data_IF_455587597612
#
_entry.id   IF_455587597612
#
_cell.length_a   1.000
_cell.length_b   1.000
_cell.length_c   1.000
_cell.angle_alpha   90.00
_cell.angle_beta   90.00
_cell.angle_gamma   90.00
#
_symmetry.space_group_name_H-M   'P 1'
#
loop_
_entity.id
_entity.type
_entity.pdbx_description
1 polymer ?
#
# COMPACT_ATOMS: atom_id res chain seq x y z
N UNK A 1 -31.08 -3.33 -78.02
CA UNK A 1 -30.54 -5.33 -78.60
C UNK A 1 -30.50 -5.72 -77.53
N UNK A 2 -31.19 -6.62 -76.81
CA UNK A 2 -31.06 -8.14 -76.20
C UNK A 2 -30.08 -8.73 -75.56
N UNK A 3 -30.78 -8.96 -74.52
CA UNK A 3 -31.96 -9.90 -74.03
C UNK A 3 -32.42 -10.04 -72.06
N UNK A 4 -33.29 -9.81 -71.84
CA UNK A 4 -34.76 -10.51 -71.15
C UNK A 4 -34.82 -11.79 -71.37
N UNK A 5 -34.46 -12.20 -69.50
CA UNK A 5 -35.97 -12.37 -68.66
C UNK A 5 -35.86 -12.86 -67.63
N UNK A 6 -36.95 -12.56 -66.59
CA UNK A 6 -38.07 -13.00 -65.98
C UNK A 6 -37.79 -14.38 -65.17
N UNK A 7 -37.70 -14.07 -63.39
CA UNK A 7 -39.60 -14.41 -63.37
C UNK A 7 -39.24 -13.99 -61.64
N UNK A 8 -40.06 -13.44 -60.96
CA UNK A 8 -41.43 -13.51 -59.99
C UNK A 8 -41.61 -15.38 -59.29
N UNK A 9 -41.76 -14.55 -57.95
CA UNK A 9 -42.96 -15.71 -57.19
C UNK A 9 -42.18 -16.69 -56.39
N UNK A 10 -42.51 -16.57 -54.87
CA UNK A 10 -42.51 -18.06 -53.89
C UNK A 10 -42.68 -17.10 -52.77
N UNK A 11 -43.58 -16.89 -51.92
CA UNK A 11 -43.78 -16.53 -50.81
C UNK A 11 -43.98 -18.03 -50.07
N UNK A 12 -42.80 -18.09 -49.20
CA UNK A 12 -42.94 -19.89 -48.43
C UNK A 12 -42.78 -19.46 -46.96
N UNK A 13 -43.76 -19.10 -46.35
CA UNK A 13 -44.23 -19.68 -44.47
C UNK A 13 -43.54 -20.79 -44.14
N UNK A 14 -42.44 -20.86 -43.68
CA UNK A 14 -42.32 -22.19 -42.92
C UNK A 14 -42.17 -21.56 -41.24
N UNK A 15 -43.28 -21.43 -40.55
CA UNK A 15 -42.89 -21.69 -39.28
C UNK A 15 -42.48 -23.15 -39.13
N UNK A 16 -41.00 -23.77 -38.29
CA UNK A 16 -40.54 -24.40 -37.37
C UNK A 16 -39.58 -24.53 -36.58
N UNK A 17 -40.29 -23.96 -35.27
CA UNK A 17 -39.16 -23.81 -33.90
C UNK A 17 -37.95 -24.47 -33.87
N UNK A 18 -36.91 -24.11 -34.11
CA UNK A 18 -35.71 -24.16 -33.35
C UNK A 18 -34.83 -23.94 -32.29
N UNK A 19 -35.25 -24.44 -31.11
CA UNK A 19 -34.41 -24.28 -29.87
C UNK A 19 -32.89 -24.20 -30.25
N UNK A 20 -32.39 -22.45 -30.40
CA UNK A 20 -31.10 -22.00 -30.11
C UNK A 20 -30.77 -22.56 -28.93
N UNK A 21 -30.38 -23.36 -28.39
CA UNK A 21 -29.71 -24.46 -26.96
C UNK A 21 -28.97 -23.22 -26.82
N UNK A 22 -28.58 -22.31 -26.07
CA UNK A 22 -27.56 -21.30 -25.75
C UNK A 22 -26.67 -22.00 -25.80
N UNK A 23 -25.83 -21.07 -26.60
CA UNK A 23 -24.06 -21.37 -26.93
C UNK A 23 -23.61 -20.87 -25.37
N UNK A 24 -23.06 -21.14 -24.77
CA UNK A 24 -22.18 -20.58 -23.98
C UNK A 24 -21.56 -19.46 -23.87
N UNK A 25 -21.82 -18.13 -23.57
CA UNK A 25 -20.76 -17.12 -23.70
C UNK A 25 -19.54 -17.77 -22.96
N UNK A 26 -18.59 -17.83 -24.28
CA UNK A 26 -17.43 -18.47 -23.21
C UNK A 26 -16.90 -17.16 -22.73
N UNK A 27 -16.86 -17.17 -21.72
CA UNK A 27 -16.65 -15.77 -20.55
C UNK A 27 -15.21 -15.87 -20.95
N UNK A 28 -14.34 -14.72 -21.37
CA UNK A 28 -13.14 -14.28 -21.57
C UNK A 28 -12.63 -14.81 -20.59
N UNK A 29 -11.61 -16.31 -20.70
CA UNK A 29 -10.89 -16.35 -19.83
C UNK A 29 -10.27 -15.53 -19.34
N UNK A 30 -10.44 -14.76 -17.79
CA UNK A 30 -9.57 -13.73 -17.11
C UNK A 30 -8.20 -14.31 -17.02
N UNK A 31 -7.61 -13.65 -17.95
CA UNK A 31 -6.03 -13.89 -17.67
C UNK A 31 -5.57 -13.14 -16.36
N UNK A 32 -5.51 -14.24 -15.28
CA UNK A 32 -4.47 -13.65 -13.90
C UNK A 32 -3.01 -12.93 -14.81
N UNK A 33 -3.07 -11.51 -14.19
CA UNK A 33 -2.05 -10.79 -14.40
C UNK A 33 -0.95 -11.10 -13.46
N UNK A 34 0.30 -11.68 -14.00
CA UNK A 34 1.34 -12.14 -13.46
C UNK A 34 1.99 -10.81 -13.41
N UNK A 35 2.52 -10.30 -12.07
CA UNK A 35 3.79 -9.13 -12.35
C UNK A 35 4.30 -9.46 -10.98
N UNK A 36 5.97 -8.78 -11.76
CA UNK A 36 7.04 -8.91 -10.43
C UNK A 36 8.33 -10.47 -11.16
N UNK A 37 7.90 -11.38 -12.03
CA UNK A 37 8.30 -12.44 -12.11
C UNK A 37 9.12 -12.01 -13.52
N UNK A 38 9.93 -11.21 -14.06
CA UNK A 38 10.90 -10.42 -14.88
C UNK A 38 12.26 -11.11 -14.76
N UNK A 39 13.00 -11.11 -15.46
CA UNK A 39 14.67 -11.11 -15.21
C UNK A 39 15.22 -10.07 -14.74
N UNK A 40 14.67 -9.26 -14.72
CA UNK A 40 14.83 -7.62 -14.51
C UNK A 40 14.47 -7.39 -12.83
N UNK A 41 13.50 -7.90 -12.69
CA UNK A 41 12.74 -8.47 -10.66
C UNK A 41 13.94 -8.76 -9.99
N UNK A 42 14.81 -10.09 -11.04
CA UNK A 42 15.46 -10.87 -10.22
C UNK A 42 17.01 -10.40 -10.60
N UNK A 43 17.28 -9.33 -11.24
CA UNK A 43 18.64 -8.85 -11.43
C UNK A 43 18.16 -7.03 -10.13
N UNK A 44 17.66 -6.55 -9.83
CA UNK A 44 16.74 -5.83 -9.13
C UNK A 44 17.04 -6.50 -7.79
N UNK A 45 16.78 -7.86 -7.82
CA UNK A 45 16.29 -8.24 -6.36
C UNK A 45 18.10 -8.95 -5.26
N UNK A 46 18.72 -8.80 -6.25
CA UNK A 46 20.01 -9.21 -6.34
C UNK A 46 20.95 -7.72 -5.69
N UNK A 47 20.19 -6.76 -5.74
CA UNK A 47 21.11 -5.46 -5.18
C UNK A 47 21.12 -5.54 -3.43
N UNK A 48 22.56 -5.92 -3.59
CA UNK A 48 22.67 -5.54 -1.81
C UNK A 48 22.00 -4.16 -1.30
N UNK A 49 21.46 -4.20 -0.48
CA UNK A 49 21.17 -3.63 0.54
C UNK A 49 21.76 -3.22 2.04
N UNK A 50 21.55 -1.93 3.04
CA UNK A 50 21.38 -2.08 4.22
C UNK A 50 20.41 -2.31 4.38
N UNK A 51 19.65 -3.12 5.62
CA UNK A 51 18.63 -2.97 6.10
C UNK A 51 18.19 -3.27 7.15
N UNK A 52 17.80 -2.46 8.61
CA UNK A 52 17.91 -2.90 9.87
C UNK A 52 19.81 -3.54 10.61
N UNK A 53 20.46 -2.48 9.92
CA UNK A 53 21.76 -2.73 10.01
C UNK A 53 22.53 -4.08 9.67
N UNK A 54 22.50 -4.87 8.65
CA UNK A 54 22.20 -5.57 8.30
C UNK A 54 22.54 -5.50 6.41
N UNK A 55 23.49 -5.89 5.93
CA UNK A 55 23.54 -6.22 4.33
C UNK A 55 22.79 -7.42 4.03
N UNK A 56 22.28 -7.32 3.26
CA UNK A 56 21.42 -8.27 2.37
C UNK A 56 20.81 -8.27 0.88
N UNK A 57 20.64 -9.11 0.08
CA UNK A 57 20.23 -8.68 -1.12
C UNK A 57 18.52 -8.40 -1.10
N UNK A 58 18.68 -7.21 -1.78
CA UNK A 58 17.03 -6.49 -1.65
C UNK A 58 15.41 -7.68 -1.74
N UNK A 59 15.85 -8.68 -2.75
CA UNK A 59 15.11 -9.77 -2.96
C UNK A 59 14.38 -10.66 -1.13
N UNK A 60 15.55 -10.71 -0.44
CA UNK A 60 15.60 -11.00 0.61
C UNK A 60 14.40 -10.04 2.04
N UNK A 61 15.04 -8.57 1.86
CA UNK A 61 14.07 -7.82 2.38
C UNK A 61 12.63 -7.37 2.05
N UNK A 62 11.99 -7.68 0.91
CA UNK A 62 11.32 -7.34 -0.15
C UNK A 62 10.28 -8.99 0.47
N UNK A 63 11.03 -10.44 0.59
CA UNK A 63 10.24 -11.13 0.80
C UNK A 63 9.93 -11.28 2.19
N UNK A 64 11.01 -10.64 3.27
CA UNK A 64 10.24 -10.42 4.74
C UNK A 64 9.22 -9.43 5.23
N UNK A 65 9.39 -8.54 4.39
CA UNK A 65 8.84 -7.04 4.77
C UNK A 65 6.78 -7.86 3.69
N UNK A 66 7.08 -8.38 2.86
CA UNK A 66 6.13 -8.74 2.36
C UNK A 66 5.51 -9.82 2.55
N UNK A 67 6.06 -11.07 3.30
CA UNK A 67 5.36 -11.74 3.93
C UNK A 67 4.96 -11.36 5.32
N UNK A 68 5.45 -10.21 6.06
CA UNK A 68 5.17 -9.86 7.20
C UNK A 68 3.70 -8.84 6.97
N UNK A 69 3.33 -8.25 5.50
CA UNK A 69 2.65 -7.80 5.94
C UNK A 69 0.92 -8.49 5.26
N UNK A 70 1.42 -9.42 4.23
CA UNK A 70 0.56 -10.16 3.84
C UNK A 70 0.17 -11.23 3.97
N UNK A 71 1.50 -11.70 4.78
CA UNK A 71 1.37 -13.48 4.97
C UNK A 71 2.11 -14.30 4.37
N UNK A 72 2.37 -14.10 2.96
CA UNK A 72 2.81 -14.42 2.07
C UNK A 72 3.88 -14.04 1.53
N UNK A 73 4.77 -14.65 0.81
CA UNK A 73 5.59 -13.81 0.18
C UNK A 73 5.43 -13.32 -1.43
N UNK A 74 4.46 -13.75 -1.82
CA UNK A 74 3.46 -13.24 -3.51
C UNK A 74 2.27 -12.79 -2.97
N UNK A 75 2.16 -12.01 -3.68
CA UNK A 75 0.70 -10.86 -2.81
C UNK A 75 0.01 -11.49 -4.22
N UNK A 76 -1.52 -11.71 -3.37
CA UNK A 76 -2.46 -12.18 -4.71
C UNK A 76 -3.65 -11.52 -4.33
N UNK A 77 -4.09 -10.73 -5.53
CA UNK A 77 -5.06 -9.28 -5.36
C UNK A 77 -5.85 -10.06 -6.04
N UNK A 78 -7.74 -9.77 -5.22
CA UNK A 78 -8.53 -10.24 -5.52
C UNK A 78 -9.86 -9.46 -6.07
N UNK A 79 -10.76 -9.51 -6.83
CA UNK A 79 -11.93 -8.44 -7.10
C UNK A 79 -12.63 -8.20 -6.28
N UNK A 80 -13.84 -8.05 -5.88
CA UNK A 80 -15.15 -7.52 -5.26
C UNK A 80 -15.40 -8.58 -5.25
N UNK A 81 -15.63 -10.14 -6.36
CA UNK A 81 -16.00 -11.29 -6.33
C UNK A 81 -15.13 -12.53 -5.69
N UNK A 82 -14.18 -11.95 -4.71
CA UNK A 82 -13.09 -12.93 -4.56
C UNK A 82 -12.16 -13.58 -5.46
N UNK A 83 -12.29 -13.15 -6.63
CA UNK A 83 -11.72 -13.73 -8.20
C UNK A 83 -10.15 -13.11 -8.21
N UNK A 84 -9.01 -13.71 -8.32
CA UNK A 84 -7.91 -13.68 -8.23
C UNK A 84 -7.84 -13.17 -9.64
N UNK A 85 -7.04 -11.69 -9.65
CA UNK A 85 -7.12 -11.14 -10.91
C UNK A 85 -5.63 -10.68 -10.93
N UNK A 86 -4.42 -10.38 -9.93
CA UNK A 86 -3.34 -10.50 -10.24
C UNK A 86 -2.89 -11.03 -9.41
N UNK A 87 -1.17 -11.11 -9.78
CA UNK A 87 -0.30 -11.68 -8.51
C UNK A 87 0.85 -11.03 -8.57
N UNK A 88 1.78 -10.92 -7.73
CA UNK A 88 2.66 -10.14 -7.54
C UNK A 88 3.67 -10.47 -6.81
N UNK A 89 4.91 -10.57 -7.45
CA UNK A 89 6.13 -10.62 -7.02
C UNK A 89 7.11 -10.07 -5.75
N UNK A 90 7.61 -10.60 -4.71
CA UNK A 90 7.64 -9.44 -3.53
C UNK A 90 8.59 -8.21 -4.17
N UNK A 91 9.74 -8.86 -4.78
CA UNK A 91 10.47 -7.28 -5.26
C UNK A 91 9.45 -6.35 -5.99
N UNK A 92 8.78 -6.66 -6.69
CA UNK A 92 7.84 -5.95 -7.70
C UNK A 92 7.04 -5.23 -6.36
N UNK A 93 6.23 -5.73 -5.73
CA UNK A 93 5.17 -5.59 -4.95
C UNK A 93 5.87 -4.23 -3.76
N UNK A 94 7.32 -4.75 -3.19
CA UNK A 94 7.99 -4.22 -2.42
C UNK A 94 8.03 -2.49 -2.89
N UNK A 95 8.48 -2.43 -4.43
CA UNK A 95 9.15 -1.61 -4.23
C UNK A 95 8.07 0.04 -4.89
N UNK A 96 6.64 -0.90 -5.21
CA UNK A 96 5.55 -0.36 -5.77
C UNK A 96 5.34 0.28 -5.00
N UNK A 97 4.66 -0.14 -3.55
CA UNK A 97 4.40 0.27 -2.31
C UNK A 97 4.88 1.55 -1.81
N UNK A 98 6.83 1.78 -2.78
CA UNK A 98 6.90 3.05 -2.52
C UNK A 98 6.84 4.53 -3.47
N UNK A 99 6.54 3.91 -5.04
CA UNK A 99 6.65 4.21 -5.84
C UNK A 99 4.96 4.95 -6.34
N UNK A 100 4.24 3.87 -6.24
CA UNK A 100 2.85 4.09 -6.54
C UNK A 100 1.79 3.64 -5.36
N UNK A 101 2.12 4.17 -4.16
CA UNK A 101 0.94 3.93 -2.80
C UNK A 101 -0.23 3.82 -3.10
N UNK A 102 -0.68 5.16 -3.45
CA UNK A 102 -2.31 5.08 -3.84
C UNK A 102 -2.77 3.74 -4.55
N UNK A 103 -2.51 3.25 -4.98
CA UNK A 103 -2.61 2.15 -6.01
C UNK A 103 -2.83 0.79 -4.73
N UNK A 104 -1.72 0.68 -3.73
CA UNK A 104 -1.72 0.12 -2.69
C UNK A 104 -2.70 0.28 -1.64
N UNK A 105 -2.99 1.60 -1.58
CA UNK A 105 -3.60 1.98 -0.16
C UNK A 105 -5.38 1.92 -0.52
N UNK A 106 -5.99 1.34 -1.52
CA UNK A 106 -6.98 0.34 -2.10
C UNK A 106 -6.83 -0.75 -2.40
N UNK A 107 -5.72 -1.74 -2.34
CA UNK A 107 -6.51 -2.67 -2.17
C UNK A 107 -6.08 -3.51 -0.90
N UNK A 108 -6.92 -4.61 -0.86
CA UNK A 108 -6.62 -5.48 0.27
C UNK A 108 -5.54 -6.60 0.53
N UNK A 109 -4.92 -5.67 0.74
CA UNK A 109 -3.76 -6.82 1.41
C UNK A 109 -2.70 -6.92 2.61
N UNK A 110 -3.25 -6.51 3.84
CA UNK A 110 -2.76 -6.21 5.55
C UNK A 110 -3.70 -7.24 5.58
N UNK A 111 -2.78 -8.28 6.10
CA UNK A 111 -3.38 -9.36 6.45
C UNK A 111 -4.22 -9.35 7.81
N UNK A 112 -5.52 -9.50 8.32
CA UNK A 112 -6.19 -9.75 9.34
C UNK A 112 -6.90 -10.91 9.52
N UNK A 113 -5.83 -11.82 10.05
CA UNK A 113 -6.94 -13.34 9.62
C UNK A 113 -7.92 -14.00 10.90
N UNK A 114 -7.47 -12.85 12.14
CA UNK A 114 -8.90 -13.49 13.28
C UNK A 114 -10.07 -12.51 12.72
N UNK A 115 -11.25 -13.53 12.53
CA UNK A 115 -12.58 -13.14 12.41
C UNK A 115 -13.29 -12.42 13.20
N UNK A 116 -12.98 -12.05 14.44
CA UNK A 116 -13.18 -11.63 15.28
C UNK A 116 -12.95 -10.00 14.96
N UNK A 117 -12.04 -9.79 14.95
CA UNK A 117 -10.96 -8.73 14.84
C UNK A 117 -11.41 -7.64 13.60
N UNK A 118 -11.60 -8.68 12.32
CA UNK A 118 -11.99 -7.87 11.28
C UNK A 118 -13.80 -7.64 11.16
N UNK A 119 -14.70 -8.21 12.08
CA UNK A 119 -15.64 -8.13 12.04
C UNK A 119 -16.02 -6.63 12.55
N UNK A 120 -14.78 -6.28 13.94
CA UNK A 120 -14.70 -5.24 14.87
C UNK A 120 -14.54 -3.93 13.78
N UNK A 121 -13.59 -4.13 13.38
CA UNK A 121 -12.58 -3.18 12.18
C UNK A 121 -13.82 -2.62 10.70
N UNK A 122 -14.38 -3.67 10.23
CA UNK A 122 -15.95 -3.94 9.35
C UNK A 122 -17.30 -3.06 9.94
N UNK A 123 -17.35 -3.23 11.07
CA UNK A 123 -19.23 -2.98 11.38
C UNK A 123 -19.16 -1.53 11.07
N UNK A 124 -18.81 -0.60 11.49
CA UNK A 124 -19.01 0.86 11.20
C UNK A 124 -19.05 0.97 9.81
N UNK A 125 -18.47 0.64 9.08
CA UNK A 125 -18.08 1.32 7.52
C UNK A 125 -19.23 0.54 6.96
N UNK A 126 -19.67 -0.75 7.32
CA UNK A 126 -20.80 -1.66 6.56
C UNK A 126 -21.89 -1.35 6.95
N UNK A 127 -21.94 -0.98 8.37
CA UNK A 127 -23.30 -0.05 8.60
C UNK A 127 -23.83 1.07 8.14
N UNK A 128 -22.86 1.78 7.78
CA UNK A 128 -23.01 3.23 7.02
C UNK A 128 -23.12 2.76 5.37
N UNK A 129 -22.50 1.69 4.52
CA UNK A 129 -22.88 1.45 3.32
C UNK A 129 -24.23 0.83 3.22
N UNK A 130 -24.89 -0.02 4.29
CA UNK A 130 -26.19 -0.04 4.34
C UNK A 130 -27.20 0.95 4.45
N UNK A 131 -26.77 1.81 5.33
CA UNK A 131 -27.38 3.07 5.50
C UNK A 131 -27.87 3.95 3.96
N UNK A 132 -26.19 3.57 3.44
CA UNK A 132 -26.08 4.63 1.96
C UNK A 132 -27.49 3.74 0.96
N UNK A 133 -27.85 2.64 0.91
CA UNK A 133 -27.87 1.55 -0.03
C UNK A 133 -29.23 2.26 0.82
N UNK A 134 -30.09 2.06 2.20
CA UNK A 134 -31.55 2.16 2.19
C UNK A 134 -31.56 3.54 1.92
N UNK A 135 -31.01 4.76 1.86
CA UNK A 135 -31.50 5.95 1.54
C UNK A 135 -31.32 6.20 -0.15
N UNK A 136 -31.28 5.29 -0.46
CA UNK A 136 -31.37 5.68 -2.29
C UNK A 136 -32.87 5.79 -2.75
N UNK A 137 -32.69 5.87 -4.03
CA UNK A 137 -34.36 6.39 -4.59
C UNK A 137 -35.23 4.96 -4.77
N UNK A 138 -33.89 4.37 -5.73
CA UNK A 138 -34.62 2.82 -5.93
C UNK A 138 -34.72 2.17 -5.16
N UNK A 139 -34.60 2.38 -3.56
CA UNK A 139 -34.84 1.50 -2.65
C UNK A 139 -36.30 1.41 -2.64
N UNK A 140 -36.87 0.42 -2.14
CA UNK A 140 -38.20 -0.28 -1.49
C UNK A 140 -38.19 0.97 -0.26
N UNK A 141 -39.65 1.18 0.44
CA UNK A 141 -39.89 1.09 1.41
C UNK A 141 -39.56 0.50 2.26
N UNK A 142 -40.20 -1.21 1.90
CA UNK A 142 -39.75 -2.05 2.73
C UNK A 142 -37.93 -2.75 2.70
N UNK A 143 -37.59 -2.29 1.77
CA UNK A 143 -36.14 -2.68 2.12
C UNK A 143 -35.27 -1.55 3.12
N UNK A 144 -35.98 -0.65 2.48
CA UNK A 144 -35.50 0.97 3.66
C UNK A 144 -35.56 0.36 5.14
N UNK A 145 -36.55 0.35 5.29
CA UNK A 145 -36.65 -0.17 6.94
C UNK A 145 -36.12 -1.24 7.19
N UNK A 146 -36.12 -2.32 6.67
CA UNK A 146 -35.39 -3.63 6.95
C UNK A 146 -33.81 -3.52 6.86
N UNK A 147 -32.81 -2.82 6.00
CA UNK A 147 -31.52 -1.93 5.98
C UNK A 147 -31.18 -1.53 6.82
N UNK A 148 -31.89 -0.60 7.62
CA UNK A 148 -31.81 0.53 8.78
C UNK A 148 -31.99 -0.42 10.16
N UNK A 149 -33.06 -1.11 10.07
CA UNK A 149 -33.29 -1.97 11.09
C UNK A 149 -31.52 -3.27 11.26
N UNK A 150 -31.31 -3.33 10.31
CA UNK A 150 -30.01 -4.45 10.11
C UNK A 150 -28.90 -3.64 10.24
N UNK A 151 -28.86 -3.20 9.90
CA UNK A 151 -27.50 -1.26 10.26
C UNK A 151 -27.85 -0.78 11.60
N UNK A 152 -28.70 -1.59 12.19
CA UNK A 152 -28.91 -0.69 13.86
C UNK A 152 -28.61 -1.95 14.61
N UNK A 153 -29.46 -3.26 14.25
CA UNK A 153 -28.85 -4.27 14.92
C UNK A 153 -27.72 -4.59 15.80
N UNK A 154 -27.29 -5.22 17.32
CA UNK A 154 -27.14 -5.98 17.95
C UNK A 154 -26.35 -6.91 17.35
N UNK A 155 -26.78 -8.07 16.85
CA UNK A 155 -26.30 -9.21 15.97
C UNK A 155 -26.32 -8.90 14.36
N UNK A 156 -24.94 -7.93 14.17
CA UNK A 156 -24.67 -7.55 13.10
C UNK A 156 -23.57 -8.65 12.09
N UNK A 157 -24.68 -9.89 11.78
CA UNK A 157 -23.22 -11.26 11.07
C UNK A 157 -24.04 -11.20 9.79
N UNK A 158 -22.73 -11.84 9.10
CA UNK A 158 -22.95 -12.14 7.59
C UNK A 158 -24.09 -13.32 7.37
N UNK A 159 -24.74 -13.71 8.06
CA UNK A 159 -25.50 -14.85 7.92
C UNK A 159 -27.16 -13.68 8.20
N UNK A 160 -27.18 -12.79 9.00
CA UNK A 160 -28.21 -11.74 8.99
C UNK A 160 -28.69 -11.04 7.53
N UNK A 161 -27.01 -10.77 7.51
CA UNK A 161 -27.27 -9.91 5.84
C UNK A 161 -27.36 -10.67 4.54
N UNK A 162 -27.17 -12.22 5.16
CA UNK A 162 -27.67 -12.94 3.77
C UNK A 162 -29.13 -13.82 3.78
N UNK A 163 -30.07 -13.03 5.19
CA UNK A 163 -31.03 -13.57 5.29
C UNK A 163 -31.73 -12.36 4.84
N UNK A 164 -31.43 -11.29 4.68
CA UNK A 164 -32.04 -10.59 4.61
C UNK A 164 -32.24 -10.53 3.06
N UNK A 165 -31.12 -10.40 2.09
CA UNK A 165 -31.22 -10.53 0.57
C UNK A 165 -31.88 -11.88 0.12
N UNK A 166 -32.27 -12.81 0.88
CA UNK A 166 -32.95 -13.79 0.22
C UNK A 166 -34.43 -13.12 -0.06
N UNK A 167 -34.64 -12.49 0.98
CA UNK A 167 -36.49 -11.74 0.47
C UNK A 167 -36.25 -10.29 0.10
N UNK A 168 -35.23 -9.71 -0.07
CA UNK A 168 -34.88 -8.14 -0.75
C UNK A 168 -35.59 -8.17 -2.08
N UNK A 169 -35.88 -7.05 -2.57
CA UNK A 169 -36.42 -6.43 -3.85
C UNK A 169 -35.39 -5.16 -4.38
N UNK A 170 -34.12 -5.55 -3.76
CA UNK A 170 -33.18 -4.59 -4.08
C UNK A 170 -32.55 -4.38 -5.32
N UNK A 171 -32.68 -3.12 -6.27
CA UNK A 171 -31.75 -3.34 -7.29
C UNK A 171 -30.73 -4.38 -7.79
N UNK A 172 -30.37 -4.99 -8.94
CA UNK A 172 -29.27 -6.13 -9.02
C UNK A 172 -28.43 -5.11 -8.43
N UNK A 173 -27.82 -3.92 -8.55
CA UNK A 173 -26.70 -3.35 -8.54
C UNK A 173 -26.55 -2.60 -6.64
N UNK A 174 -27.61 -2.77 -6.28
CA UNK A 174 -27.46 -2.58 -5.29
C UNK A 174 -27.74 -4.01 -4.04
N UNK A 175 -28.19 -4.89 -5.12
CA UNK A 175 -28.45 -6.27 -4.01
C UNK A 175 -27.08 -6.91 -4.17
N UNK A 176 -26.39 -6.80 -5.17
CA UNK A 176 -24.60 -7.40 -5.28
C UNK A 176 -24.13 -6.62 -4.38
N UNK A 177 -23.77 -4.63 -4.26
CA UNK A 177 -22.80 -4.21 -2.81
C UNK A 177 -23.63 -4.92 -1.65
N UNK A 178 -24.69 -5.19 -1.11
CA UNK A 178 -25.00 -5.42 -0.05
C UNK A 178 -24.46 -7.12 0.26
N UNK A 179 -24.36 -8.15 -0.95
CA UNK A 179 -23.75 -8.93 -0.90
C UNK A 179 -22.05 -9.35 -0.84
N UNK A 180 -21.96 -8.33 -1.53
CA UNK A 180 -19.91 -7.79 -1.14
C UNK A 180 -20.03 -7.73 0.82
N UNK A 181 -20.64 -6.93 0.97
CA UNK A 181 -20.65 -6.43 2.30
C UNK A 181 -20.55 -7.71 3.16
N UNK A 182 -21.38 -8.59 3.03
CA UNK A 182 -22.16 -9.83 3.79
C UNK A 182 -20.67 -10.80 4.03
N UNK A 183 -20.37 -10.86 2.19
CA UNK A 183 -19.13 -11.77 1.81
C UNK A 183 -18.05 -11.26 2.61
N UNK A 184 -17.53 -10.07 3.02
CA UNK A 184 -16.06 -9.46 3.43
C UNK A 184 -16.52 -9.43 5.00
N UNK A 185 -17.61 -9.50 5.74
CA UNK A 185 -17.63 -10.07 6.87
C UNK A 185 -17.32 -11.67 6.83
N UNK A 186 -17.25 -11.90 6.61
CA UNK A 186 -17.03 -13.80 6.36
C UNK A 186 -15.28 -13.83 6.30
N UNK A 187 -15.40 -15.60 6.72
CA UNK A 187 -13.88 -15.89 6.37
C UNK A 187 -13.18 -16.34 5.54
N UNK A 188 -13.52 -15.99 4.33
CA UNK A 188 -12.61 -16.09 3.01
C UNK A 188 -11.98 -14.52 2.71
N UNK A 189 -12.09 -13.35 3.45
CA UNK A 189 -11.62 -11.98 2.85
C UNK A 189 -11.03 -11.87 4.31
N UNK A 190 -9.75 -11.92 4.42
CA UNK A 190 -8.42 -12.57 5.02
C UNK A 190 -7.62 -10.66 5.19
N UNK A 191 -7.77 -10.25 3.69
CA UNK A 191 -6.95 -8.73 3.99
C UNK A 191 -7.70 -7.67 3.89
N UNK A 192 -7.57 -6.65 4.18
CA UNK A 192 -8.14 -5.30 3.86
C UNK A 192 -7.23 -4.42 3.70
N UNK A 193 -7.76 -3.64 2.93
CA UNK A 193 -6.83 -2.08 2.39
C UNK A 193 -6.52 -1.26 3.42
N UNK A 194 -5.05 -0.42 3.18
CA UNK A 194 -4.68 0.19 4.61
C UNK A 194 -5.88 1.17 4.64
N UNK A 195 -6.45 1.56 4.01
CA UNK A 195 -7.21 3.06 4.17
C UNK A 195 -8.71 2.48 5.22
N UNK A 196 -8.70 1.39 5.32
CA UNK A 196 -10.09 0.33 6.06
C UNK A 196 -9.42 0.51 7.39
N UNK A 197 -8.36 0.39 7.68
CA UNK A 197 -7.60 0.19 9.02
C UNK A 197 -7.28 1.72 9.95
N UNK A 198 -7.15 2.48 8.53
CA UNK A 198 -6.96 3.95 8.89
C UNK A 198 -8.39 4.80 9.82
N UNK A 199 -9.16 4.47 8.89
CA UNK A 199 -10.69 5.19 8.98
C UNK A 199 -11.45 4.32 10.16
N UNK A 200 -11.00 2.98 10.12
CA UNK A 200 -11.76 2.12 11.11
C UNK A 200 -11.98 3.12 12.56
N UNK A 201 -12.90 3.21 13.15
CA UNK A 201 -13.44 2.84 14.30
C UNK A 201 -13.47 1.35 14.74
N UNK A 202 -13.12 1.44 16.26
CA UNK A 202 -13.66 0.35 16.77
C UNK A 202 -14.05 0.54 18.63
N UNK A 203 -15.21 0.04 18.44
CA UNK A 203 -15.87 0.22 19.97
C UNK A 203 -15.12 -0.82 21.09
N UNK A 204 -14.69 -0.26 21.80
CA UNK A 204 -13.96 -0.80 22.95
C UNK A 204 -14.03 -0.49 24.07
N UNK A 205 -14.91 -1.12 25.24
CA UNK A 205 -14.98 -0.64 26.79
C UNK A 205 -16.45 0.83 26.41
N UNK A 206 -16.88 0.17 25.68
CA UNK A 206 -18.20 1.59 25.19
C UNK A 206 -17.76 2.63 24.28
N UNK A 207 -16.46 2.38 24.00
CA UNK A 207 -15.76 4.04 23.21
C UNK A 207 -15.88 3.48 21.81
N UNK A 208 -16.09 4.30 21.00
CA UNK A 208 -15.70 4.13 19.87
C UNK A 208 -14.45 4.98 19.41
N UNK A 209 -13.34 4.57 19.36
CA UNK A 209 -11.43 4.66 19.30
C UNK A 209 -11.21 4.69 17.74
N UNK A 210 -10.26 5.49 17.07
CA UNK A 210 -9.84 5.09 15.72
C UNK A 210 -9.19 3.75 16.19
N UNK A 211 -8.92 2.94 15.07
CA UNK A 211 -7.84 1.62 15.18
C UNK A 211 -6.55 1.78 15.88
N UNK A 212 -5.98 2.83 14.94
CA UNK A 212 -4.44 2.47 15.07
C UNK A 212 -4.13 3.83 16.51
N UNK A 213 -4.98 4.44 17.09
CA UNK A 213 -4.90 4.88 18.73
C UNK A 213 -5.48 4.20 19.65
N UNK A 214 -6.14 2.84 19.50
CA UNK A 214 -6.65 1.68 20.03
C UNK A 214 -4.99 1.17 19.88
N UNK A 215 -4.78 0.77 19.22
CA UNK A 215 -3.22 -0.34 18.70
C UNK A 215 -2.79 0.57 19.68
N UNK A 216 -1.97 1.84 19.28
CA UNK A 216 -0.89 2.50 20.47
C UNK A 216 -1.26 2.15 22.14
N UNK A 217 -2.94 2.36 22.09
CA UNK A 217 -2.97 1.80 23.93
C UNK A 217 -2.58 0.40 24.25
N UNK A 218 -3.24 -0.44 23.41
CA UNK A 218 -2.81 -1.55 23.77
C UNK A 218 -1.59 -2.09 23.97
N UNK A 219 -0.69 -1.13 22.77
CA UNK A 219 0.94 -1.48 23.00
C UNK A 219 1.61 -1.21 23.81
N UNK A 220 0.70 -0.28 24.45
CA UNK A 220 1.17 0.61 26.08
C UNK A 220 1.20 -0.16 27.30
N UNK A 221 -0.26 -0.67 27.01
CA UNK A 221 -0.82 -1.50 27.77
C UNK A 221 0.17 -3.36 28.07
N UNK A 222 0.71 -3.80 27.02
CA UNK A 222 1.39 -5.10 26.81
C UNK A 222 2.64 -4.63 27.94
N UNK A 223 3.13 -3.26 27.64
CA UNK A 223 4.89 -2.98 27.64
C UNK A 223 4.59 -2.95 29.45
N UNK A 224 3.70 -2.17 29.98
CA UNK A 224 2.88 -2.69 31.42
C UNK A 224 2.81 -3.44 31.65
N UNK A 225 2.19 -4.37 31.15
CA UNK A 225 1.58 -6.02 31.39
C UNK A 225 2.94 -6.74 31.96
N UNK A 226 4.11 -6.73 30.29
CA UNK A 226 5.19 -7.34 30.72
C UNK A 226 6.16 -6.66 31.73
N UNK A 227 6.34 -5.82 32.01
CA UNK A 227 7.13 -4.69 32.88
C UNK A 227 6.58 -5.77 34.23
N UNK A 228 5.43 -4.94 34.71
CA UNK A 228 4.20 -5.46 35.95
C UNK A 228 3.26 -6.34 35.59
N UNK A 229 3.02 -7.57 35.58
CA UNK A 229 1.54 -8.09 35.20
C UNK A 229 0.69 -7.83 36.45
N UNK A 230 0.57 -7.39 37.49
CA UNK A 230 -0.44 -6.78 38.62
C UNK A 230 -0.85 -5.11 37.97
N UNK A 231 -0.06 -4.83 37.50
CA UNK A 231 -0.76 -3.12 37.14
C UNK A 231 -1.65 -2.97 35.80
N UNK A 232 -1.67 -4.09 34.85
CA UNK A 232 -2.93 -3.42 34.12
C UNK A 232 -3.26 -5.18 33.69
N UNK A 233 -4.39 -5.40 32.98
CA UNK A 233 -4.82 -6.65 32.81
C UNK A 233 -4.29 -7.19 31.35
N UNK A 234 -4.21 -8.50 31.51
CA UNK A 234 -3.45 -9.09 29.70
C UNK A 234 -4.63 -8.67 28.82
N UNK A 235 -4.21 -8.42 27.70
CA UNK A 235 -4.76 -8.35 26.45
C UNK A 235 -5.26 -9.99 26.08
N UNK A 236 -6.64 -9.38 24.93
CA UNK A 236 -7.37 -10.73 25.10
C UNK A 236 -6.67 -11.13 23.54
N UNK A 237 -7.23 -12.52 23.02
CA UNK A 237 -6.83 -12.55 21.64
C UNK A 237 -7.31 -11.47 20.38
N UNK A 238 -8.26 -10.79 20.62
CA UNK A 238 -9.01 -9.72 19.92
C UNK A 238 -7.89 -8.52 19.58
N UNK A 239 -7.23 -8.01 21.05
CA UNK A 239 -6.37 -6.92 21.47
C UNK A 239 -5.04 -7.77 20.66
N UNK A 240 -4.46 -8.96 21.02
CA UNK A 240 -2.97 -9.29 20.42
C UNK A 240 -3.13 -9.18 19.18
N UNK A 241 -4.07 -9.63 18.29
CA UNK A 241 -4.55 -9.43 16.95
C UNK A 241 -4.79 -8.31 16.20
N UNK A 242 -5.05 -7.14 16.77
CA UNK A 242 -5.28 -5.38 16.72
C UNK A 242 -3.76 -5.48 16.29
N UNK A 243 -3.05 -5.25 17.48
CA UNK A 243 -1.51 -4.99 17.56
C UNK A 243 -0.72 -5.58 15.98
N UNK A 244 -0.92 -7.18 15.92
CA UNK A 244 -0.56 -7.73 15.21
C UNK A 244 -1.03 -7.01 13.68
N UNK A 245 -2.42 -6.57 13.50
CA UNK A 245 -2.77 -5.78 12.23
C UNK A 245 -2.24 -4.54 11.75
N UNK A 246 -2.16 -4.01 13.30
CA UNK A 246 -1.85 -2.27 13.26
C UNK A 246 -0.15 -2.29 13.16
N UNK A 247 0.71 -3.52 13.32
CA UNK A 247 2.26 -3.65 13.25
C UNK A 247 2.56 -4.09 11.49
N UNK A 248 1.22 -4.76 10.69
CA UNK A 248 1.39 -4.76 9.20
C UNK A 248 1.31 -3.29 8.93
N UNK A 249 -0.17 -3.03 9.08
CA UNK A 249 -0.13 -1.67 8.41
C UNK A 249 1.14 -0.27 8.60
N UNK A 250 1.68 -0.27 9.37
CA UNK A 250 2.97 0.88 10.10
C UNK A 250 4.25 -0.09 9.36
N UNK A 251 4.44 -1.11 9.07
CA UNK A 251 5.54 -1.74 8.17
C UNK A 251 5.03 -1.40 6.97
N UNK A 252 4.17 -1.75 6.18
CA UNK A 252 3.44 -1.00 5.08
C UNK A 252 3.89 0.54 5.01
N UNK A 253 3.48 1.31 5.36
CA UNK A 253 3.26 2.70 5.90
C UNK A 253 4.93 3.27 6.13
N UNK A 254 5.80 2.49 7.01
CA UNK A 254 6.95 2.72 6.51
C UNK A 254 7.83 3.20 5.36
N UNK A 255 7.70 1.89 4.19
CA UNK A 255 7.98 2.22 3.06
C UNK A 255 7.20 3.07 2.53
N UNK A 256 5.77 3.16 2.23
CA UNK A 256 4.58 3.83 1.68
C UNK A 256 5.05 5.59 1.83
N UNK A 257 4.20 6.11 0.48
CA UNK A 257 3.77 7.60 1.38
C UNK A 257 5.43 8.63 0.87
N UNK A 258 5.50 9.88 1.46
CA UNK A 258 6.12 10.65 1.19
C UNK A 258 7.16 10.48 2.29
N UNK A 259 6.72 10.27 3.82
CA UNK A 259 7.14 10.67 4.73
C UNK A 259 8.27 9.11 4.73
N UNK A 260 9.56 9.93 5.17
CA UNK A 260 10.79 9.26 5.37
C UNK A 260 11.09 8.42 6.74
N UNK A 261 10.47 7.25 7.33
CA UNK A 261 10.33 6.47 8.29
C UNK A 261 11.66 6.21 8.99
N UNK A 262 12.35 6.24 10.00
CA UNK A 262 13.41 5.29 10.66
C UNK A 262 13.30 3.68 9.98
N UNK A 263 12.07 3.40 10.76
CA UNK A 263 11.64 1.79 10.32
C UNK A 263 11.88 0.84 8.94
N UNK A 264 11.07 2.01 7.81
CA UNK A 264 11.74 1.62 6.60
C UNK A 264 12.55 1.98 6.09
N UNK A 265 14.15 2.30 6.39
CA UNK A 265 15.12 2.83 5.49
C UNK A 265 16.07 1.73 5.03
N UNK A 266 15.84 1.13 3.38
CA UNK A 266 16.38 0.20 2.66
C UNK A 266 17.21 1.33 2.22
N UNK A 267 18.58 0.81 2.70
CA UNK A 267 19.93 1.99 1.82
C UNK A 267 20.51 1.28 0.68
N UNK A 268 21.24 1.83 -0.66
CA UNK A 268 20.97 0.79 -0.83
C UNK A 268 22.41 1.42 -2.12
N UNK A 269 22.33 2.42 -1.63
CA UNK A 269 24.05 3.06 -2.77
C UNK A 269 25.01 3.88 -1.84
N UNK A 270 26.03 4.11 -2.19
CA UNK A 270 26.76 5.40 -1.30
C UNK A 270 26.56 6.22 -2.10
N UNK A 271 26.97 7.61 -0.91
CA UNK A 271 26.75 8.72 -1.34
C UNK A 271 28.02 9.22 -2.37
N UNK A 272 28.05 10.08 -3.48
CA UNK A 272 28.62 10.61 -4.40
C UNK A 272 29.48 11.42 -3.34
N UNK A 273 31.22 11.42 -3.64
CA UNK A 273 31.59 12.28 -3.02
C UNK A 273 32.79 13.25 -3.41
N UNK A 274 32.81 13.18 -5.02
CA UNK A 274 33.36 14.10 -5.96
C UNK A 274 33.34 15.56 -5.84
N UNK A 275 34.15 15.69 -6.50
CA UNK A 275 34.54 17.64 -6.80
C UNK A 275 32.61 18.22 -7.08
N UNK A 276 32.53 17.61 -7.85
CA UNK A 276 30.77 17.73 -8.28
C UNK A 276 29.63 17.79 -7.33
N UNK A 277 30.02 16.47 -6.46
CA UNK A 277 28.65 16.43 -5.10
C UNK A 277 29.05 17.92 -4.21
N UNK A 278 30.46 18.18 -3.88
CA UNK A 278 30.68 18.96 -2.94
C UNK A 278 30.28 20.70 -3.30
N UNK A 279 30.12 21.24 -5.02
CA UNK A 279 29.68 21.63 -5.32
C UNK A 279 28.26 21.32 -4.90
N UNK A 280 27.10 20.74 -5.27
CA UNK A 280 25.84 20.46 -5.27
C UNK A 280 25.68 20.39 -3.67
N UNK A 281 26.00 20.26 -2.82
CA UNK A 281 26.12 20.07 -1.52
C UNK A 281 25.99 22.07 -1.07
N UNK A 282 26.81 22.59 -1.34
CA UNK A 282 27.00 23.96 -1.17
C UNK A 282 25.32 24.57 -2.36
N UNK A 283 24.89 24.22 -3.13
CA UNK A 283 23.86 24.47 -4.03
C UNK A 283 22.76 24.21 -3.13
N UNK A 284 22.86 22.82 -2.38
CA UNK A 284 21.26 22.86 -1.78
C UNK A 284 21.66 23.29 -0.46
N UNK A 285 22.23 23.91 0.02
CA UNK A 285 22.54 24.72 1.44
C UNK A 285 21.72 26.14 1.24
N UNK A 286 22.08 26.61 -0.36
CA UNK A 286 21.65 27.86 -0.71
C UNK A 286 20.15 27.67 -0.55
N UNK A 287 19.77 26.89 -1.89
CA UNK A 287 18.44 26.17 -1.47
C UNK A 287 17.55 26.25 -0.59
N UNK A 288 17.92 25.49 0.64
CA UNK A 288 17.78 25.40 2.03
C UNK A 288 17.42 26.80 2.52
N UNK A 289 18.01 27.83 2.74
CA UNK A 289 18.21 29.58 3.45
C UNK A 289 17.02 30.17 2.26
N UNK A 290 16.88 30.07 0.93
CA UNK A 290 16.02 30.54 0.11
C UNK A 290 14.49 29.65 0.89
N UNK A 291 14.50 28.74 1.25
CA UNK A 291 12.93 27.46 1.60
C UNK A 291 12.63 28.61 2.46
N UNK A 292 11.03 28.32 2.39
CA UNK A 292 9.97 28.79 3.40
C UNK A 292 10.35 27.37 4.59
N UNK A 293 10.47 26.27 3.88
CA UNK A 293 10.44 25.41 4.95
C UNK A 293 11.29 23.81 3.89
N UNK A 294 12.12 23.00 4.95
CA UNK A 294 12.78 22.13 4.41
C UNK A 294 12.02 20.98 3.84
N UNK A 295 10.97 21.28 4.27
CA UNK A 295 10.03 19.84 3.72
C UNK A 295 9.65 20.28 1.96
N UNK A 296 10.27 21.81 1.54
CA UNK A 296 9.92 22.24 0.04
C UNK A 296 11.11 21.60 -0.44
N UNK A 297 12.07 21.06 0.04
CA UNK A 297 13.66 20.87 -1.08
C UNK A 297 12.86 19.61 -1.71
N UNK A 298 13.56 19.11 -2.63
CA UNK A 298 13.62 17.67 -3.50
C UNK A 298 13.86 16.47 -2.12
N UNK A 299 13.53 15.56 -2.68
CA UNK A 299 14.09 14.24 -1.54
C UNK A 299 15.29 13.91 -1.29
N UNK A 300 16.50 14.14 -2.37
CA UNK A 300 17.95 13.90 -2.37
C UNK A 300 18.30 15.39 -1.93
N UNK A 301 17.52 16.37 -2.07
CA UNK A 301 18.20 17.78 -1.36
C UNK A 301 18.48 17.55 -0.02
N UNK A 302 16.76 17.05 1.00
CA UNK A 302 16.94 17.00 1.89
C UNK A 302 17.69 15.83 2.27
N UNK A 303 18.11 14.48 1.76
CA UNK A 303 18.77 13.73 2.14
C UNK A 303 20.43 13.56 2.39
N UNK A 304 20.90 15.03 1.34
CA UNK A 304 22.11 15.91 1.48
C UNK A 304 22.19 16.23 2.24
N UNK A 305 20.83 17.44 2.86
CA UNK A 305 21.35 18.45 4.19
C UNK A 305 21.36 17.65 5.59
N UNK A 306 20.85 16.18 5.53
CA UNK A 306 20.68 15.10 6.76
C UNK A 306 22.17 14.44 6.50
N UNK A 307 23.07 14.37 5.62
CA UNK A 307 24.23 14.10 5.56
C UNK A 307 25.20 15.10 5.98
N UNK A 308 25.18 15.90 5.50
CA UNK A 308 25.92 17.20 6.16
C UNK A 308 25.47 17.45 7.84
N UNK A 309 24.28 17.51 8.00
CA UNK A 309 24.00 17.76 9.36
C UNK A 309 24.94 16.55 10.44
N UNK A 310 24.83 15.27 10.02
CA UNK A 310 25.14 14.22 10.90
C UNK A 310 26.60 14.29 11.04
N UNK A 311 27.30 14.70 9.53
CA UNK A 311 28.89 14.50 9.65
C UNK A 311 29.17 15.95 10.45
N UNK A 312 28.53 16.94 10.35
CA UNK A 312 28.46 18.31 11.57
C UNK A 312 28.17 18.12 13.03
N UNK A 313 27.60 16.80 13.82
CA UNK A 313 27.36 16.30 14.34
C UNK A 313 28.62 15.97 15.47
N UNK A 314 29.85 15.42 14.57
CA UNK A 314 31.09 15.24 15.17
C UNK A 314 31.65 16.21 15.02
N UNK A 315 31.58 17.61 14.72
CA UNK A 315 32.38 18.69 14.77
C UNK A 315 31.94 19.78 15.20
N UNK A 316 33.29 20.31 16.53
CA UNK A 316 32.63 21.55 17.59
C UNK A 316 31.69 22.43 16.73
N UNK A 317 30.92 23.18 17.28
CA UNK A 317 29.98 24.09 16.37
C UNK A 317 31.29 24.81 15.88
N UNK A 318 32.14 25.52 16.33
CA UNK A 318 33.04 26.80 15.82
C UNK A 318 33.95 26.53 14.64
N UNK A 319 33.95 25.35 14.51
CA UNK A 319 34.75 24.08 13.44
C UNK A 319 34.15 23.80 12.37
N UNK A 320 32.49 24.20 12.10
CA UNK A 320 31.84 23.88 11.21
C UNK A 320 31.85 24.90 10.22
N UNK A 321 32.00 24.31 8.96
CA UNK A 321 32.48 25.01 7.60
C UNK A 321 31.16 24.62 6.58
N UNK A 322 30.77 25.88 5.78
CA UNK A 322 30.29 25.24 4.64
C UNK A 322 31.10 24.28 3.87
N UNK A 323 30.54 22.57 3.13
CA UNK A 323 31.49 22.73 2.08
C UNK A 323 31.37 24.00 0.81
N UNK A 324 32.85 23.69 0.27
CA UNK A 324 33.19 24.79 -1.03
C UNK A 324 34.10 25.91 -0.01
N UNK A 325 34.00 26.42 1.08
CA UNK A 325 34.67 27.11 1.86
C UNK A 325 36.41 27.19 2.28
N UNK A 326 36.31 26.14 2.49
CA UNK A 326 37.82 25.62 2.55
C UNK A 326 38.36 24.07 2.15
N UNK A 327 39.28 23.74 1.51
CA UNK A 327 39.64 22.50 0.69
C UNK A 327 39.98 21.44 1.55
N UNK A 328 40.70 21.77 3.05
CA UNK A 328 41.03 21.18 3.81
C UNK A 328 39.71 20.03 4.47
N UNK A 329 38.73 20.77 4.77
CA UNK A 329 37.52 20.35 5.52
C UNK A 329 36.45 19.86 4.26
N UNK A 330 36.69 20.58 3.00
CA UNK A 330 36.34 19.34 1.62
C UNK A 330 37.03 17.89 1.31
N UNK A 331 37.69 17.84 2.04
CA UNK A 331 38.91 16.72 2.29
C UNK A 331 38.55 15.52 2.87
N UNK A 332 37.80 16.43 4.19
CA UNK A 332 37.61 15.46 5.26
C UNK A 332 35.94 15.18 4.82
N UNK A 333 35.55 16.23 4.88
CA UNK A 333 33.97 15.66 4.41
C UNK A 333 34.06 14.78 3.01
N UNK A 334 34.54 14.81 2.19
CA UNK A 334 34.84 13.69 1.08
C UNK A 334 34.87 12.40 1.36
N UNK A 335 36.25 12.20 2.33
CA UNK A 335 36.47 11.07 2.72
C UNK A 335 35.24 10.68 3.92
N UNK A 336 34.63 11.36 4.56
CA UNK A 336 33.72 10.88 5.55
C UNK A 336 32.43 10.18 4.57
N UNK A 337 32.39 11.20 3.64
CA UNK A 337 31.12 10.38 2.50
C UNK A 337 31.20 8.84 2.26
N UNK A 338 32.47 8.99 1.63
CA UNK A 338 33.47 7.87 1.02
C UNK A 338 33.16 6.80 2.24
N UNK A 339 34.00 6.68 3.01
CA UNK A 339 33.82 5.94 4.01
C UNK A 339 33.38 5.26 5.34
N UNK A 340 33.01 6.50 6.09
CA UNK A 340 31.77 6.84 7.06
C UNK A 340 30.28 6.84 6.99
N UNK A 341 30.08 7.90 6.08
CA UNK A 341 28.43 8.28 5.19
C UNK A 341 27.51 7.04 5.40
N UNK A 342 26.52 6.81 6.12
CA UNK A 342 25.46 5.89 6.02
C UNK A 342 25.31 6.31 4.21
N UNK A 343 24.92 4.94 3.45
CA UNK A 343 23.96 4.91 2.90
C UNK A 343 22.95 5.55 2.16
N UNK A 344 22.87 6.26 0.44
CA UNK A 344 21.42 6.49 0.08
C UNK A 344 20.08 5.37 0.56
N UNK A 345 19.06 5.94 1.15
CA UNK A 345 17.92 5.72 0.92
C UNK A 345 17.43 5.03 -0.41
N UNK A 346 16.74 3.88 -0.90
CA UNK A 346 16.38 3.43 -2.14
C UNK A 346 15.01 4.94 -2.13
N UNK A 347 14.09 5.07 -1.12
CA UNK A 347 13.21 5.75 -1.64
C UNK A 347 13.33 6.91 -1.94
N UNK A 348 14.67 7.67 -1.56
CA UNK A 348 14.84 9.04 -2.34
C UNK A 348 15.72 9.04 -3.32
N UNK A 349 15.75 7.71 -3.70
CA UNK A 349 16.50 7.59 -5.59
C UNK A 349 15.51 7.48 -6.12
N UNK A 350 14.14 6.45 -5.98
CA UNK A 350 13.35 6.38 -6.69
C UNK A 350 12.66 7.13 -6.94
N UNK A 351 12.54 8.67 -6.04
CA UNK A 351 11.46 9.48 -5.87
C UNK A 351 12.40 11.03 -6.47
N UNK A 352 13.67 10.55 -6.76
CA UNK A 352 14.35 11.95 -7.15
C UNK A 352 14.19 11.84 -8.79
N UNK A 353 14.10 13.20 -9.35
CA UNK A 353 14.28 13.07 -10.64
C UNK A 353 15.38 12.88 -11.49
N UNK A 354 15.90 12.23 -12.73
CA UNK A 354 17.03 12.04 -12.85
C UNK A 354 18.04 13.16 -13.07
N UNK A 355 17.99 14.38 -13.53
CA UNK A 355 18.64 15.37 -13.55
C UNK A 355 19.42 15.59 -12.13
N UNK A 356 18.23 15.57 -10.96
CA UNK A 356 18.81 15.50 -9.45
C UNK A 356 20.15 14.64 -9.04
N UNK A 357 19.64 13.70 -9.60
CA UNK A 357 20.65 12.34 -9.08
C UNK A 357 21.97 12.72 -10.28
N UNK A 358 21.99 13.10 -11.67
CA UNK A 358 23.00 13.47 -11.91
C UNK A 358 23.59 14.99 -11.65
N UNK A 359 23.13 15.43 -10.92
CA UNK A 359 23.68 16.95 -10.34
C UNK A 359 24.12 16.60 -9.08
N UNK A 360 23.55 15.72 -8.17
CA UNK A 360 24.27 15.32 -7.01
C UNK A 360 25.68 14.14 -6.79
N UNK A 361 25.87 13.87 -8.36
CA UNK A 361 27.04 13.34 -9.47
C UNK A 361 27.32 11.63 -8.95
N UNK A 362 25.66 11.31 -9.14
CA UNK A 362 25.64 10.18 -9.72
C UNK A 362 26.06 9.78 -11.42
N UNK A 363 26.41 8.74 -11.80
CA UNK A 363 26.89 9.02 -13.47
C UNK A 363 25.48 8.77 -13.86
N UNK A 364 24.89 9.69 -15.22
CA UNK A 364 23.79 9.39 -16.00
C UNK A 364 23.66 8.58 -16.69
N UNK A 365 25.01 7.82 -17.23
CA UNK A 365 23.96 6.47 -17.95
C UNK A 365 23.41 5.31 -17.10
N UNK A 366 23.86 5.21 -16.09
CA UNK A 366 23.67 4.23 -14.53
C UNK A 366 22.45 4.50 -13.70
N UNK A 367 22.25 6.39 -13.96
CA UNK A 367 20.83 6.40 -12.96
C UNK A 367 19.80 6.63 -14.09
N UNK A 368 20.28 6.87 -15.89
CA UNK A 368 18.73 5.88 -16.26
C UNK A 368 18.74 4.57 -16.49
N UNK A 369 19.74 3.79 -16.52
CA UNK A 369 19.41 2.84 -16.60
C UNK A 369 18.98 1.88 -14.84
N UNK A 370 19.19 2.68 -13.90
CA UNK A 370 18.42 2.76 -12.77
C UNK A 370 16.96 2.45 -12.68
N UNK A 371 16.78 4.17 -13.47
CA UNK A 371 15.43 4.58 -12.98
C UNK A 371 14.78 3.48 -14.13
N UNK A 372 14.90 3.87 -15.25
CA UNK A 372 14.36 2.90 -16.06
C UNK A 372 13.85 1.07 -15.66
N UNK A 373 14.45 0.73 -14.77
CA UNK A 373 14.56 -0.25 -14.52
C UNK A 373 13.08 -0.32 -12.77
N UNK A 374 12.72 0.84 -12.82
CA UNK A 374 11.92 0.51 -11.91
C UNK A 374 10.53 1.56 -12.45
#
# INVERSE_FOLDING_TARGET
MRRFRRLLVGLGVVLAGSFQAGLPVRGEESKVKVLGESAAYDQVGKLAVMHAGRVKPLDTVAREEVKHVFGRETIKLHDASNTLVETWGPVAAFLDWMVRPEFWDDQPFVLVDYLPLRQAILTDSTRSRLKDVAARESTSAEDRTALSRLAESTEFTTAAITAYLNGSKLPEADRKTVAELASRLGEEHKWLTPRELEDARVSHKGQATAFMEWVASLDEQKRKFDANPGSVERLTETERRAIDAGRRLMTYKAYSGDEMRSAGIVRVMPRPFSFKALGYVTQVIKNARGSKSLRDLAPIEFDTLKALDTYWNDIPRDQRVEPGENAQLDEKFSAWLRDSSVWVPLKVLLKAKPENLVEVGYPEAEVNAFLAAY
#
